data_IF_111714135402
#
_entry.id   IF_111714135402
#
_cell.length_a   1.000
_cell.length_b   1.000
_cell.length_c   1.000
_cell.angle_alpha   90.00
_cell.angle_beta   90.00
_cell.angle_gamma   90.00
#
_symmetry.space_group_name_H-M   'P 1'
#
loop_
_entity.id
_entity.type
_entity.pdbx_description
1 polymer ?
#
# COMPACT_ATOMS: atom_id res chain seq x y z
N UNK A 1 -5.43 -5.81 20.16
CA UNK A 1 -5.67 -5.75 18.65
C UNK A 1 -5.09 -4.95 17.53
N UNK A 2 -3.66 -5.60 17.34
CA UNK A 2 -2.35 -5.06 16.67
C UNK A 2 -2.72 -4.47 15.03
N UNK A 3 -3.33 -3.95 15.30
CA UNK A 3 -3.58 -3.31 13.24
C UNK A 3 -3.31 -1.78 13.92
N UNK A 4 -2.85 -1.25 12.59
CA UNK A 4 -2.64 0.16 12.07
C UNK A 4 -4.21 0.89 11.64
N UNK A 5 -4.41 1.49 11.68
CA UNK A 5 -5.85 2.17 11.47
C UNK A 5 -5.61 3.45 11.13
N UNK A 6 -5.91 3.95 9.74
CA UNK A 6 -6.17 5.26 9.41
C UNK A 6 -6.88 6.12 8.51
N UNK A 7 -7.04 7.14 7.98
CA UNK A 7 -8.48 7.33 7.45
C UNK A 7 -8.06 8.39 6.36
N UNK A 8 -7.86 7.81 5.05
CA UNK A 8 -7.38 8.90 3.93
C UNK A 8 -8.92 9.77 3.65
N UNK A 9 -8.48 11.00 3.41
CA UNK A 9 -9.44 12.20 2.95
C UNK A 9 -9.15 12.51 1.33
N UNK A 10 -9.75 12.12 0.58
CA UNK A 10 -9.24 12.39 -0.82
C UNK A 10 -10.20 13.56 -1.53
N UNK A 11 -10.19 14.44 -1.69
CA UNK A 11 -10.99 15.37 -2.19
C UNK A 11 -10.79 15.56 -4.18
N UNK A 12 -11.90 14.68 -4.56
CA UNK A 12 -12.06 14.69 -6.08
C UNK A 12 -12.92 15.87 -6.67
N UNK A 13 -13.30 17.14 -5.85
CA UNK A 13 -13.29 18.32 -6.26
C UNK A 13 -14.34 19.24 -5.00
N UNK A 14 -14.87 20.15 -5.58
CA UNK A 14 -15.43 21.03 -4.61
C UNK A 14 -16.35 20.40 -3.78
N UNK A 15 -17.32 19.59 -4.45
CA UNK A 15 -18.54 19.05 -3.35
C UNK A 15 -18.36 17.62 -3.55
N UNK A 16 -17.11 16.94 -3.75
CA UNK A 16 -16.56 15.20 -3.82
C UNK A 16 -15.39 14.89 -2.76
N UNK A 17 -16.08 13.88 -2.08
CA UNK A 17 -14.60 13.33 -1.34
C UNK A 17 -14.55 11.93 -1.16
N UNK A 18 -13.45 11.00 -1.48
CA UNK A 18 -13.53 10.07 -0.92
C UNK A 18 -12.92 9.70 0.27
N UNK A 19 -13.43 8.69 1.55
CA UNK A 19 -12.93 8.75 2.55
C UNK A 19 -12.85 7.30 2.65
N UNK A 20 -11.66 6.82 3.52
CA UNK A 20 -11.21 5.45 3.26
C UNK A 20 -10.69 4.88 4.53
N UNK A 21 -11.89 4.49 5.30
CA UNK A 21 -10.93 3.69 6.64
C UNK A 21 -10.12 2.17 5.90
N UNK A 22 -9.21 2.67 6.48
CA UNK A 22 -8.06 0.92 6.16
C UNK A 22 -7.01 0.75 7.54
N UNK A 23 -7.16 -0.74 7.77
CA UNK A 23 -6.52 -1.03 8.55
C UNK A 23 -5.13 -2.29 7.89
N UNK A 24 -4.29 -2.19 8.41
CA UNK A 24 -3.19 -3.22 8.30
C UNK A 24 -2.76 -3.78 9.53
N UNK A 25 -3.54 -5.23 9.24
CA UNK A 25 -3.73 -6.08 10.43
C UNK A 25 -3.11 -7.83 9.92
N UNK A 26 -2.79 -8.34 10.81
CA UNK A 26 -1.69 -9.60 10.08
C UNK A 26 -3.32 -10.80 10.55
N UNK A 27 -4.28 -10.39 10.79
CA UNK A 27 -5.50 -11.33 10.90
C UNK A 27 -6.31 -10.61 9.84
N UNK A 28 -7.57 -11.44 9.58
CA UNK A 28 -8.54 -10.95 8.40
C UNK A 28 -9.57 -10.35 8.97
N UNK A 29 -10.00 -8.69 8.34
CA UNK A 29 -10.54 -7.73 9.04
C UNK A 29 -11.99 -8.20 8.99
N UNK A 30 -12.52 -7.44 10.01
CA UNK A 30 -13.90 -7.65 10.04
C UNK A 30 -14.57 -6.33 8.94
N UNK A 31 -15.02 -6.37 7.96
CA UNK A 31 -15.28 -5.18 7.13
C UNK A 31 -16.83 -4.54 7.58
N UNK A 32 -17.28 -5.07 8.08
CA UNK A 32 -18.70 -4.52 9.13
C UNK A 32 -18.15 -3.25 9.88
N UNK A 33 -16.71 -4.11 10.68
CA UNK A 33 -16.59 -3.33 11.66
C UNK A 33 -16.25 -1.98 10.95
N UNK A 34 -15.56 -2.25 9.76
CA UNK A 34 -14.74 -0.90 9.30
C UNK A 34 -15.42 0.06 8.22
N UNK A 35 -16.62 -0.86 8.07
CA UNK A 35 -18.16 -0.12 7.43
C UNK A 35 -18.70 0.73 8.61
N UNK A 36 -18.83 0.28 10.20
CA UNK A 36 -19.76 0.92 10.85
C UNK A 36 -18.70 2.29 11.49
N UNK A 37 -16.87 1.89 11.50
CA UNK A 37 -16.23 3.13 11.62
C UNK A 37 -16.14 4.24 11.01
N UNK A 38 -16.24 3.84 9.60
CA UNK A 38 -16.71 5.07 8.37
C UNK A 38 -18.00 5.73 8.36
N UNK A 39 -18.97 5.21 8.86
CA UNK A 39 -20.62 5.95 9.15
C UNK A 39 -20.22 6.76 10.52
N UNK A 40 -19.25 6.35 11.44
CA UNK A 40 -19.31 6.75 12.56
C UNK A 40 -18.43 8.23 12.72
N UNK A 41 -17.36 8.11 12.12
CA UNK A 41 -16.15 9.09 11.16
C UNK A 41 -17.14 10.21 10.16
N UNK A 42 -17.98 9.83 9.50
CA UNK A 42 -18.92 10.79 8.42
C UNK A 42 -19.95 11.44 9.49
N UNK A 43 -20.17 10.70 10.25
CA UNK A 43 -21.78 11.86 11.25
C UNK A 43 -21.07 12.49 12.15
N UNK A 44 -19.21 12.37 12.38
CA UNK A 44 -18.90 13.28 13.81
C UNK A 44 -17.95 14.40 12.65
N UNK A 45 -17.10 13.70 11.85
CA UNK A 45 -16.96 14.91 10.59
C UNK A 45 -17.57 16.49 10.08
N UNK A 46 -19.12 15.65 9.51
CA UNK A 46 -19.87 16.31 8.68
C UNK A 46 -20.95 16.15 9.25
N UNK A 47 -21.29 16.41 10.55
CA UNK A 47 -22.76 16.79 11.43
C UNK A 47 -22.85 17.94 10.88
N UNK A 48 -22.38 18.91 10.61
CA UNK A 48 -23.37 20.45 10.21
C UNK A 48 -23.40 20.22 8.68
N UNK A 49 -23.01 19.54 7.59
CA UNK A 49 -23.28 19.54 6.81
C UNK A 49 -23.50 18.73 6.20
N UNK A 50 -24.89 18.17 5.81
CA UNK A 50 -25.64 17.04 5.03
C UNK A 50 -24.89 16.83 4.18
N UNK A 51 -24.42 15.41 3.67
CA UNK A 51 -24.01 14.63 2.58
C UNK A 51 -24.32 13.61 2.18
N UNK A 52 -24.35 13.06 0.74
CA UNK A 52 -25.08 11.56 0.37
C UNK A 52 -24.18 11.27 0.18
N UNK A 53 -24.16 9.67 0.18
CA UNK A 53 -23.11 8.77 0.03
C UNK A 53 -23.64 8.20 -1.93
N UNK A 54 -22.24 8.05 -2.42
CA UNK A 54 -23.16 7.87 -3.87
C UNK A 54 -22.62 6.54 -4.26
N UNK A 55 -21.29 6.03 -3.23
CA UNK A 55 -21.25 4.48 -3.44
C UNK A 55 -20.25 4.11 -2.46
N UNK A 56 -20.37 3.15 -2.02
CA UNK A 56 -19.31 2.44 -0.62
C UNK A 56 -18.58 1.18 -1.57
N UNK A 57 -17.21 0.77 -0.66
CA UNK A 57 -16.74 -0.49 -1.32
C UNK A 57 -16.28 -0.59 0.12
N UNK A 58 -15.84 -2.11 0.28
CA UNK A 58 -15.10 -2.77 0.97
C UNK A 58 -14.43 -4.02 0.53
N UNK A 59 -13.21 -3.94 0.26
CA UNK A 59 -12.12 -5.26 -0.06
C UNK A 59 -11.10 -5.91 1.10
N UNK A 60 -10.41 -6.56 1.13
CA UNK A 60 -9.12 -7.24 1.63
C UNK A 60 -8.31 -7.22 0.84
N UNK A 61 -6.88 -6.59 0.98
CA UNK A 61 -6.04 -6.26 -0.07
C UNK A 61 -4.67 -6.48 0.55
N UNK A 62 -4.03 -8.47 0.14
CA UNK A 62 -3.40 -9.04 0.71
C UNK A 62 -1.81 -8.24 0.56
N UNK A 63 -1.33 -8.03 1.81
CA UNK A 63 -0.24 -7.79 1.85
C UNK A 63 0.74 -8.77 1.98
N UNK A 64 1.98 -8.66 1.22
CA UNK A 64 3.22 -10.09 1.33
C UNK A 64 2.84 -11.07 0.18
N UNK A 65 1.62 -10.65 -0.32
CA UNK A 65 1.21 -11.83 -1.22
C UNK A 65 2.14 -11.71 -2.88
N UNK A 66 2.82 -12.75 -2.76
CA UNK A 66 3.29 -13.57 -3.86
C UNK A 66 2.43 -14.45 -4.85
N UNK A 67 2.27 -13.39 -6.25
CA UNK A 67 1.60 -14.21 -7.55
C UNK A 67 2.23 -15.78 -7.85
N UNK A 68 1.20 -16.71 -7.86
CA UNK A 68 1.03 -18.24 -8.32
C UNK A 68 1.44 -17.85 -9.96
N UNK A 69 2.12 -18.81 -10.52
CA UNK A 69 1.93 -19.34 -11.82
C UNK A 69 0.39 -19.65 -12.55
N UNK A 70 -0.23 -18.92 -13.02
CA UNK A 70 -1.69 -18.95 -13.75
C UNK A 70 -1.33 -19.83 -15.23
N UNK A 71 -2.40 -20.99 -15.24
CA UNK A 71 -2.70 -22.01 -16.72
C UNK A 71 -3.52 -20.91 -17.21
N UNK A 72 -4.32 -20.12 -16.85
CA UNK A 72 -4.86 -18.86 -17.87
C UNK A 72 -4.62 -17.86 -18.61
N UNK A 73 -3.04 -17.76 -18.11
CA UNK A 73 -2.39 -16.66 -18.97
C UNK A 73 -1.60 -15.71 -18.15
N UNK A 74 -0.91 -14.19 -18.10
CA UNK A 74 -0.14 -13.72 -17.35
C UNK A 74 -1.25 -13.09 -16.63
N UNK A 75 -1.17 -13.02 -15.06
CA UNK A 75 -2.01 -12.59 -14.24
C UNK A 75 -1.62 -11.22 -13.93
N UNK A 76 -2.19 -10.18 -14.48
CA UNK A 76 -1.50 -8.40 -13.96
C UNK A 76 -2.59 -8.02 -12.43
N UNK A 77 -2.16 -6.78 -12.29
CA UNK A 77 -2.75 -6.10 -10.76
C UNK A 77 -2.66 -6.71 -9.94
N UNK A 78 -2.88 -6.68 -8.66
CA UNK A 78 -2.86 -7.18 -7.67
C UNK A 78 -2.65 -9.00 -7.40
N UNK A 79 -3.39 -9.53 -8.14
CA UNK A 79 -2.71 -11.16 -8.85
C UNK A 79 -1.73 -11.09 -9.13
N UNK A 80 -1.48 -10.38 -10.08
CA UNK A 80 -0.03 -10.04 -10.81
C UNK A 80 0.97 -10.03 -10.11
N UNK A 81 0.84 -9.82 -8.58
CA UNK A 81 1.62 -8.76 -8.00
C UNK A 81 2.32 -7.42 -8.29
N UNK A 82 1.42 -6.60 -8.80
CA UNK A 82 1.72 -5.90 -9.26
C UNK A 82 1.05 -4.21 -8.15
N UNK A 83 1.30 -4.74 -7.09
CA UNK A 83 1.13 -4.18 -5.67
C UNK A 83 2.82 -3.85 -4.74
N UNK A 84 2.17 -3.23 -4.29
CA UNK A 84 3.63 -3.38 -3.02
C UNK A 84 3.26 -3.67 -1.99
N UNK A 85 3.96 -4.71 -1.71
CA UNK A 85 3.41 -6.21 -0.51
C UNK A 85 3.34 -5.05 0.83
N UNK A 86 4.30 -4.20 0.83
CA UNK A 86 4.37 -3.59 2.41
C UNK A 86 3.30 -2.44 2.54
N UNK A 87 2.83 -2.20 1.18
CA UNK A 87 1.62 -0.68 1.38
C UNK A 87 0.22 -1.06 0.47
N UNK A 88 0.11 -2.00 0.02
CA UNK A 88 -1.11 -2.02 -0.98
C UNK A 88 -1.04 -1.32 -2.25
N UNK A 89 -0.23 -0.42 -2.17
CA UNK A 89 -0.72 0.19 -3.68
C UNK A 89 0.28 -0.07 -4.94
N UNK A 90 -0.87 -0.09 -5.97
CA UNK A 90 -0.67 -0.61 -7.15
C UNK A 90 -1.19 0.39 -8.19
N UNK A 91 -1.86 1.19 -8.47
CA UNK A 91 -2.44 2.26 -9.03
C UNK A 91 -1.37 2.17 -10.44
N UNK A 92 -0.06 2.94 -9.58
CA UNK A 92 0.98 3.42 -10.77
C UNK A 92 1.55 2.01 -11.12
N UNK A 93 2.12 1.36 -10.58
CA UNK A 93 2.73 0.06 -10.87
C UNK A 93 2.14 -0.71 -12.21
N UNK A 94 0.51 -0.82 -11.64
CA UNK A 94 -0.44 -1.68 -12.23
C UNK A 94 -0.41 -1.10 -14.03
N UNK A 95 -0.77 0.43 -14.10
CA UNK A 95 -0.80 0.80 -15.04
C UNK A 95 0.62 0.75 -15.89
N UNK A 96 1.83 1.14 -15.20
CA UNK A 96 3.09 0.98 -15.86
C UNK A 96 3.67 -0.62 -16.34
N UNK A 97 2.84 -1.37 -15.76
CA UNK A 97 3.30 -2.83 -15.66
C UNK A 97 2.53 -3.48 -17.28
N UNK A 98 1.33 -3.05 -17.21
CA UNK A 98 0.60 -3.05 -18.08
C UNK A 98 0.61 -2.56 -19.56
N UNK A 99 0.88 -1.04 -19.50
CA UNK A 99 1.82 -0.77 -21.10
C UNK A 99 3.04 -1.27 -21.20
N UNK A 100 3.87 -2.19 -20.60
CA UNK A 100 5.29 -2.41 -21.09
C UNK A 100 4.43 -3.99 -21.39
N UNK A 101 3.27 -4.63 -20.77
CA UNK A 101 3.29 -5.97 -21.64
C UNK A 101 2.23 -5.79 -22.68
N UNK A 102 1.26 -4.90 -22.87
CA UNK A 102 0.60 -4.17 -24.22
C UNK A 102 1.84 -4.19 -25.12
N UNK A 103 2.57 -3.45 -24.83
CA UNK A 103 3.52 -2.73 -25.73
C UNK A 103 4.77 -4.48 -26.07
N UNK A 104 5.09 -5.07 -25.40
CA UNK A 104 5.92 -6.43 -26.18
C UNK A 104 4.66 -7.31 -26.55
N UNK A 105 3.75 -7.32 -26.30
CA UNK A 105 2.48 -8.19 -27.03
C UNK A 105 2.61 -7.60 -28.11
N UNK A 106 2.70 -6.47 -28.57
CA UNK A 106 2.48 -5.77 -29.99
C UNK A 106 3.78 -5.90 -30.59
N UNK A 107 5.05 -6.09 -30.29
CA UNK A 107 6.05 -5.29 -31.03
C UNK A 107 6.74 -6.88 -31.13
N UNK A 108 6.37 -8.14 -29.96
CA UNK A 108 7.56 -9.04 -29.75
C UNK A 108 6.25 -10.39 -30.07
N UNK A 109 5.32 -10.17 -30.13
CA UNK A 109 3.91 -11.24 -29.90
C UNK A 109 4.34 -11.77 -28.89
N UNK A 110 4.78 -11.22 -27.42
CA UNK A 110 5.04 -11.97 -26.23
C UNK A 110 4.81 -11.29 -25.26
N UNK A 111 4.11 -11.53 -23.93
CA UNK A 111 4.03 -11.11 -22.79
C UNK A 111 4.80 -11.35 -21.28
N UNK A 112 5.57 -10.43 -21.40
CA UNK A 112 6.38 -10.64 -19.95
C UNK A 112 5.77 -10.78 -18.92
N UNK A 113 6.34 -11.53 -18.09
CA UNK A 113 5.22 -11.54 -16.37
C UNK A 113 6.32 -9.97 -16.12
N UNK A 114 5.43 -9.57 -14.95
CA UNK A 114 5.79 -8.27 -14.30
C UNK A 114 6.14 -8.59 -13.00
N UNK A 115 7.63 -8.56 -12.78
CA UNK A 115 8.48 -9.07 -11.55
C UNK A 115 8.83 -7.50 -10.61
N UNK A 116 8.30 -7.50 -9.36
CA UNK A 116 8.99 -6.54 -8.47
C UNK A 116 10.90 -6.72 -8.15
N UNK A 117 11.76 -5.73 -7.99
CA UNK A 117 12.78 -5.55 -7.96
C UNK A 117 12.88 -6.43 -6.63
N UNK A 118 14.19 -7.20 -6.58
CA UNK A 118 14.71 -7.69 -5.47
C UNK A 118 14.62 -6.40 -4.29
N UNK A 119 15.38 -5.58 -4.33
CA UNK A 119 15.36 -4.28 -3.64
C UNK A 119 14.03 -3.85 -2.94
N UNK A 120 13.28 -3.62 -3.93
CA UNK A 120 11.76 -4.03 -3.54
C UNK A 120 11.10 -4.36 -2.71
N UNK A 121 11.01 -5.73 -2.97
CA UNK A 121 10.88 -6.74 -1.83
C UNK A 121 11.52 -6.79 -1.12
N UNK A 122 12.47 -6.57 -0.77
CA UNK A 122 13.78 -6.88 0.50
C UNK A 122 13.16 -5.63 1.69
N UNK A 123 13.16 -4.34 1.07
CA UNK A 123 12.59 -3.16 1.98
C UNK A 123 11.32 -3.28 2.24
N UNK A 124 10.09 -3.75 1.19
CA UNK A 124 8.53 -4.21 1.82
C UNK A 124 8.65 -5.44 3.15
N UNK A 125 9.36 -6.41 2.68
CA UNK A 125 9.51 -7.60 4.04
C UNK A 125 10.17 -6.72 5.24
N UNK A 126 11.03 -5.84 4.86
CA UNK A 126 11.85 -4.83 6.44
C UNK A 126 10.52 -4.04 6.79
N UNK A 127 9.75 -3.78 6.20
CA UNK A 127 8.44 -2.75 6.33
C UNK A 127 7.62 -3.56 7.46
N UNK A 128 6.85 -4.59 6.75
CA UNK A 128 5.75 -5.90 7.22
C UNK A 128 6.81 -6.56 8.54
N UNK A 129 7.88 -6.49 8.22
CA UNK A 129 8.45 -6.90 9.87
C UNK A 129 8.18 -6.14 11.27
N UNK A 130 8.74 -4.46 10.22
CA UNK A 130 7.95 -3.42 11.51
C UNK A 130 7.16 -3.67 11.92
N UNK A 131 6.04 -3.61 11.13
CA UNK A 131 4.26 -3.28 11.46
C UNK A 131 4.15 -5.22 12.24
N UNK A 132 4.55 -5.40 11.98
CA UNK A 132 4.37 -6.89 12.58
C UNK A 132 4.62 -6.80 13.92
N UNK A 133 6.06 -6.39 14.61
CA UNK A 133 7.15 -6.36 15.64
C UNK A 133 6.35 -5.00 16.96
N UNK A 134 6.63 -3.64 15.69
CA UNK A 134 5.84 -2.62 16.28
C UNK A 134 4.61 -1.81 15.70
N UNK A 135 3.98 -2.31 16.14
CA UNK A 135 2.41 -1.58 15.10
C UNK A 135 2.24 -0.19 15.52
N UNK A 136 2.23 0.34 17.00
CA UNK A 136 2.42 1.53 17.43
C UNK A 136 3.17 2.35 17.37
N UNK A 137 4.45 2.13 16.51
CA UNK A 137 5.37 2.89 16.25
C UNK A 137 4.98 3.41 14.44
N UNK A 138 4.45 2.62 13.86
CA UNK A 138 4.41 2.75 12.18
C UNK A 138 3.36 4.17 12.12
N UNK A 139 2.16 5.02 12.83
CA UNK A 139 1.96 6.13 12.69
C UNK A 139 3.21 7.11 12.75
N UNK A 140 4.05 7.45 13.65
CA UNK A 140 4.91 8.26 13.75
C UNK A 140 6.17 7.94 12.92
N UNK A 141 6.16 6.69 12.97
CA UNK A 141 7.69 6.82 11.49
C UNK A 141 6.79 7.00 10.38
N UNK A 142 5.41 6.83 9.55
CA UNK A 142 5.13 7.49 8.41
C UNK A 142 4.95 8.55 8.15
N UNK A 143 4.72 9.54 9.69
CA UNK A 143 4.48 10.78 9.62
C UNK A 143 5.99 11.67 9.65
N UNK A 144 6.73 10.71 10.16
CA UNK A 144 8.25 11.51 10.37
C UNK A 144 9.24 11.30 8.64
N UNK A 145 8.22 9.90 8.05
CA UNK A 145 8.95 10.08 6.78
C UNK A 145 8.31 11.24 5.75
N UNK A 146 7.18 11.54 5.53
CA UNK A 146 6.10 12.87 5.05
C UNK A 146 6.56 13.62 5.35
N UNK A 147 6.63 13.90 6.57
CA UNK A 147 7.58 15.11 6.85
C UNK A 147 8.99 15.74 6.23
N UNK A 148 9.64 14.60 6.15
CA UNK A 148 10.79 15.14 6.13
C UNK A 148 11.27 14.91 4.33
N UNK A 149 10.10 14.34 3.54
CA UNK A 149 10.28 13.89 2.40
C UNK A 149 9.37 15.02 1.53
N UNK A 150 9.92 15.96 0.37
CA UNK A 150 9.02 16.73 -0.67
C UNK A 150 8.03 15.88 -1.02
N UNK A 151 6.66 16.35 -1.61
CA UNK A 151 5.98 15.67 -2.25
C UNK A 151 5.49 14.88 -2.99
N UNK A 152 6.37 14.55 -4.17
CA UNK A 152 7.38 14.06 -5.19
C UNK A 152 7.95 12.75 -4.56
N UNK A 153 8.53 13.22 -3.80
CA UNK A 153 9.72 12.07 -3.05
C UNK A 153 8.84 11.11 -2.20
N UNK A 154 7.74 11.23 -1.47
CA UNK A 154 6.80 10.82 -1.08
C UNK A 154 6.25 9.92 -2.37
N UNK A 155 5.94 10.34 -2.97
CA UNK A 155 5.07 10.21 -4.19
C UNK A 155 5.98 8.54 -4.90
N UNK A 156 7.54 8.89 -5.47
CA UNK A 156 8.30 7.89 -5.30
C UNK A 156 8.36 7.06 -4.56
N UNK A 157 8.81 7.17 -3.22
CA UNK A 157 8.72 6.28 -1.88
C UNK A 157 7.23 5.29 -1.93
N UNK A 158 6.68 5.73 -2.25
CA UNK A 158 5.52 4.90 -2.06
C UNK A 158 5.10 3.69 -3.27
N UNK A 159 5.95 4.32 -4.47
CA UNK A 159 5.94 3.33 -5.92
C UNK A 159 7.70 2.59 -5.73
N UNK A 160 8.30 2.88 -5.02
CA UNK A 160 9.68 2.29 -4.77
C UNK A 160 10.49 1.44 -5.86
N UNK A 161 10.88 2.48 -7.16
CA UNK A 161 10.52 1.94 -8.35
C UNK A 161 12.08 1.22 -8.76
N UNK A 162 13.04 2.26 -8.28
CA UNK A 162 14.56 2.25 -8.16
C UNK A 162 15.53 1.90 -6.76
N UNK A 163 16.24 1.51 -6.85
CA UNK A 163 17.51 1.32 -5.69
C UNK A 163 17.54 3.01 -4.98
N UNK A 164 17.42 3.81 -5.98
CA UNK A 164 17.50 4.98 -4.64
C UNK A 164 16.55 5.33 -4.28
N UNK A 165 15.28 5.13 -4.79
CA UNK A 165 14.21 5.38 -3.52
C UNK A 165 14.58 4.78 -2.55
N UNK A 166 14.83 3.51 -2.41
CA UNK A 166 15.36 2.98 -1.03
C UNK A 166 16.24 3.68 -0.66
N UNK A 167 17.07 4.39 -1.29
CA UNK A 167 18.51 4.78 -0.38
C UNK A 167 17.93 6.21 0.55
N UNK A 168 16.62 7.03 -0.51
CA UNK A 168 16.09 8.08 0.06
C UNK A 168 15.38 7.53 1.52
N UNK A 169 14.59 6.42 1.68
CA UNK A 169 13.87 6.13 2.66
C UNK A 169 14.78 5.93 3.84
N UNK A 170 15.94 5.80 3.71
CA UNK A 170 17.42 5.49 4.65
C UNK A 170 17.68 6.38 5.44
N UNK A 171 17.72 7.81 4.83
CA UNK A 171 17.88 9.04 5.19
C UNK A 171 16.52 9.68 5.69
N UNK A 172 15.17 9.20 5.62
CA UNK A 172 14.49 10.31 5.97
C UNK A 172 13.87 9.10 6.91
N UNK A 173 13.73 7.91 7.52
CA UNK A 173 13.16 6.89 7.96
C UNK A 173 14.31 7.50 9.61
N UNK A 174 13.51 7.34 10.54
CA UNK A 174 14.38 6.83 11.80
C UNK A 174 14.97 5.33 12.22
N UNK A 175 15.95 5.34 12.12
CA UNK A 175 17.10 4.41 11.60
C UNK A 175 17.04 3.10 12.50
N UNK A 176 16.81 3.93 14.09
CA UNK A 176 16.37 2.36 15.10
C UNK A 176 15.81 1.67 15.02
N UNK A 177 14.79 1.86 14.64
CA UNK A 177 13.10 0.81 14.37
C UNK A 177 13.48 -0.05 13.67
N UNK A 178 14.08 0.23 12.27
CA UNK A 178 14.08 -0.54 11.19
C UNK A 178 15.18 -1.32 10.92
N UNK A 179 16.07 -0.73 12.49
CA UNK A 179 17.70 -1.85 12.63
C UNK A 179 17.04 -3.17 13.33
N UNK A 180 16.29 -2.89 13.90
CA UNK A 180 15.29 -4.08 15.06
C UNK A 180 14.98 -4.95 14.15
N UNK A 181 14.01 -4.30 13.03
CA UNK A 181 12.80 -5.31 12.11
C UNK A 181 14.04 -6.30 11.31
N UNK A 182 15.59 -5.40 11.08
CA UNK A 182 16.29 -6.32 10.05
C UNK A 182 16.91 -7.70 10.69
N UNK A 183 16.60 -7.76 11.96
CA UNK A 183 17.41 -8.68 12.71
C UNK A 183 16.19 -9.56 13.23
N UNK A 184 15.12 -9.36 12.87
CA UNK A 184 13.49 -10.31 13.16
C UNK A 184 13.38 -11.78 11.71
N UNK A 185 13.86 -12.73 12.35
CA UNK A 185 13.51 -13.67 11.52
C UNK A 185 12.06 -14.09 10.99
N UNK A 186 11.44 -13.11 10.58
CA UNK A 186 9.81 -13.36 10.09
C UNK A 186 9.56 -14.53 8.43
N UNK A 187 8.78 -15.30 8.65
CA UNK A 187 8.18 -16.26 7.85
C UNK A 187 6.72 -15.54 7.74
N UNK A 188 6.45 -15.06 6.55
CA UNK A 188 4.63 -14.42 6.21
C UNK A 188 4.90 -15.69 5.31
N UNK A 189 3.61 -16.13 5.77
CA UNK A 189 3.05 -17.59 5.00
C UNK A 189 1.74 -16.82 4.06
#
# INVERSE_FOLDING_TARGET
DSGIRFVYVLPLGAKRVLIEHTEFTTKLADLSALQSMNRDYLSGEFSTNPFQTIRTESAHIPMGFRSTASHLGIPIGARGGMTRDATGYGYRTIRYACEAIALDLVTNNQATRYHPSLTTQWADTVFLNLIDQRPDSIPEILLTIARRMAADQFAAFMMMRTPSDVLRILWSAPLKPFTCALIGKYQWI
#
